data_IF_398086686882
#
_entry.id   IF_398086686882
#
_cell.length_a   1.000
_cell.length_b   1.000
_cell.length_c   1.000
_cell.angle_alpha   90.00
_cell.angle_beta   90.00
_cell.angle_gamma   90.00
#
_symmetry.space_group_name_H-M   'P 1'
#
loop_
_entity.id
_entity.type
_entity.pdbx_description
1 polymer ?
#
# COMPACT_ATOMS: atom_id res chain seq x y z
N UNK A 1 1.79 33.63 -29.72
CA UNK A 1 1.87 32.29 -28.87
C UNK A 1 0.72 31.99 -29.01
N UNK A 2 0.81 30.06 -29.37
CA UNK A 2 -0.09 29.42 -29.65
C UNK A 2 -0.28 28.83 -28.43
N UNK A 3 -1.58 28.76 -27.67
CA UNK A 3 -2.08 28.12 -26.49
C UNK A 3 -2.06 26.41 -26.90
N UNK A 4 -1.15 25.57 -27.14
CA UNK A 4 -1.40 24.55 -27.50
C UNK A 4 -1.01 23.51 -25.89
N UNK A 5 -2.41 23.13 -25.97
CA UNK A 5 -3.09 22.54 -25.27
C UNK A 5 -2.12 21.16 -25.20
N UNK A 6 -0.66 20.31 -24.58
CA UNK A 6 -0.50 19.29 -24.68
C UNK A 6 -1.11 18.01 -23.64
N UNK A 7 -1.93 17.08 -24.15
CA UNK A 7 -2.14 16.25 -23.87
C UNK A 7 -1.46 15.40 -23.46
N UNK A 8 -0.94 15.75 -21.75
CA UNK A 8 -0.37 14.26 -20.50
C UNK A 8 -0.73 13.33 -20.91
N UNK A 9 -0.02 12.06 -22.14
CA UNK A 9 -0.43 10.77 -22.10
C UNK A 9 -0.66 10.39 -20.75
N UNK A 10 -1.89 9.25 -20.86
CA UNK A 10 -1.94 8.76 -19.17
C UNK A 10 -0.66 7.95 -19.32
N UNK A 11 0.40 7.79 -18.11
CA UNK A 11 1.00 7.01 -18.14
C UNK A 11 0.66 5.69 -17.84
N UNK A 12 0.59 4.74 -18.88
CA UNK A 12 0.26 3.59 -18.39
C UNK A 12 1.27 2.67 -17.88
N UNK A 13 2.15 3.02 -17.79
CA UNK A 13 3.38 2.37 -17.50
C UNK A 13 3.54 2.48 -15.74
N UNK A 14 3.30 3.18 -15.51
CA UNK A 14 3.31 3.66 -13.88
C UNK A 14 1.99 3.05 -12.90
N UNK A 15 0.71 3.47 -14.17
CA UNK A 15 -0.56 2.38 -13.85
C UNK A 15 -0.18 0.75 -13.69
N UNK A 16 0.67 0.37 -14.59
CA UNK A 16 0.81 -1.39 -14.35
C UNK A 16 1.96 -1.13 -13.41
N UNK A 17 2.59 -0.57 -12.89
CA UNK A 17 3.76 -1.07 -11.52
C UNK A 17 3.24 -0.68 -10.37
N UNK A 18 1.94 0.35 -10.67
CA UNK A 18 0.70 0.64 -9.62
C UNK A 18 0.07 -0.75 -8.69
N UNK A 19 -0.27 -0.90 -10.45
CA UNK A 19 -0.93 -3.09 -10.11
C UNK A 19 -0.10 -3.79 -9.13
N UNK A 20 1.26 -3.81 -9.79
CA UNK A 20 2.09 -4.86 -9.90
C UNK A 20 2.13 -5.00 -8.25
N UNK A 21 2.50 -3.58 -7.97
CA UNK A 21 2.94 -3.43 -6.60
C UNK A 21 1.57 -3.53 -5.39
N UNK A 22 0.24 -3.09 -5.96
CA UNK A 22 -1.08 -3.64 -5.52
C UNK A 22 -0.92 -4.84 -5.06
N UNK A 23 -0.64 -5.69 -6.21
CA UNK A 23 -0.92 -7.37 -5.94
C UNK A 23 0.03 -8.02 -4.92
N UNK A 24 1.47 -7.05 -5.08
CA UNK A 24 2.33 -7.60 -4.25
C UNK A 24 1.98 -7.91 -2.61
N UNK A 25 1.47 -6.16 -2.57
CA UNK A 25 1.07 -5.92 -1.23
C UNK A 25 -0.51 -6.63 -0.43
N UNK A 26 -0.81 -7.12 -1.95
CA UNK A 26 -2.53 -7.86 -1.67
C UNK A 26 -1.96 -9.36 -1.07
N UNK A 27 -1.12 -10.36 -1.55
CA UNK A 27 -0.61 -11.46 -1.32
C UNK A 27 -0.29 -10.81 0.24
N UNK A 28 0.83 -10.47 0.27
CA UNK A 28 1.10 -10.11 1.60
C UNK A 28 -0.04 -9.94 2.55
N UNK A 29 -1.01 -8.75 2.77
CA UNK A 29 -2.31 -8.49 3.45
C UNK A 29 -3.07 -9.72 3.86
N UNK A 30 -3.59 -10.72 2.42
CA UNK A 30 -4.18 -12.05 2.93
C UNK A 30 -3.18 -13.10 3.51
N UNK A 31 -2.45 -12.90 3.40
CA UNK A 31 -1.41 -13.75 3.82
C UNK A 31 -1.38 -13.54 5.69
N UNK A 32 -1.58 -12.19 5.80
CA UNK A 32 -1.11 -11.90 7.29
C UNK A 32 -2.64 -11.72 8.02
N UNK A 33 -3.82 -11.77 7.30
CA UNK A 33 -5.02 -12.54 7.90
C UNK A 33 -5.35 -13.83 7.99
N UNK A 34 -4.49 -14.71 7.10
CA UNK A 34 -5.10 -16.04 7.19
C UNK A 34 -4.14 -17.10 7.65
N UNK A 35 -4.20 -17.72 8.79
CA UNK A 35 -3.21 -18.36 9.22
C UNK A 35 -2.62 -19.62 8.77
N UNK A 36 -1.36 -19.68 9.28
CA UNK A 36 -0.70 -20.37 8.17
C UNK A 36 -0.40 -20.25 6.69
N UNK A 37 -0.84 -19.20 6.09
CA UNK A 37 -0.37 -18.68 4.37
C UNK A 37 0.27 -17.37 4.81
N UNK A 38 1.52 -17.41 5.83
CA UNK A 38 2.40 -15.87 6.33
C UNK A 38 2.73 -16.04 5.04
N UNK A 39 2.88 -14.81 4.47
CA UNK A 39 4.01 -14.15 3.29
C UNK A 39 5.00 -13.60 3.70
N UNK A 40 6.06 -14.58 2.84
CA UNK A 40 7.12 -13.26 3.06
C UNK A 40 7.65 -11.91 3.40
N UNK A 41 8.35 -11.73 4.34
CA UNK A 41 8.62 -10.32 4.79
C UNK A 41 9.55 -9.95 3.87
N UNK A 42 10.32 -11.00 2.91
CA UNK A 42 10.61 -10.38 1.54
C UNK A 42 10.07 -10.23 0.47
N UNK A 43 8.55 -10.59 0.24
CA UNK A 43 8.14 -9.74 -1.04
C UNK A 43 7.37 -8.60 -0.51
N UNK A 44 7.30 -8.19 0.94
CA UNK A 44 6.65 -7.09 1.57
C UNK A 44 7.62 -5.83 1.30
N UNK A 45 8.89 -6.27 1.30
CA UNK A 45 9.87 -5.95 1.43
C UNK A 45 10.52 -5.25 -0.02
N UNK A 46 10.00 -6.63 -1.17
CA UNK A 46 10.05 -6.15 -2.69
C UNK A 46 8.97 -4.92 -3.08
N UNK A 47 7.78 -5.47 -2.78
CA UNK A 47 6.84 -4.37 -3.00
C UNK A 47 6.82 -2.69 -2.47
N UNK A 48 7.86 -2.96 -1.38
CA UNK A 48 7.57 -0.86 -0.62
C UNK A 48 8.74 -0.54 -1.09
N UNK A 49 9.92 -1.61 -1.97
CA UNK A 49 10.65 -0.83 -2.78
C UNK A 49 10.20 -0.46 -4.24
N UNK A 50 9.45 -1.18 -4.58
CA UNK A 50 8.71 -0.94 -5.69
C UNK A 50 8.05 0.50 -5.97
N UNK A 51 7.39 0.65 -4.49
CA UNK A 51 6.96 1.97 -4.12
C UNK A 51 7.65 3.20 -4.10
N UNK A 52 8.77 2.89 -3.38
CA UNK A 52 9.48 4.01 -2.80
C UNK A 52 10.12 4.75 -4.06
N UNK A 53 10.99 3.58 -5.09
CA UNK A 53 11.45 4.18 -6.51
C UNK A 53 10.58 4.59 -7.17
N UNK A 54 8.91 3.94 -7.26
CA UNK A 54 8.37 4.30 -8.23
C UNK A 54 7.05 5.52 -7.73
N UNK A 55 6.99 5.80 -6.96
CA UNK A 55 6.80 7.28 -5.84
C UNK A 55 7.60 8.07 -6.85
N UNK A 56 8.82 8.46 -6.87
CA UNK A 56 9.50 9.66 -7.22
C UNK A 56 9.30 9.65 -8.91
N UNK A 57 9.36 8.26 -9.71
CA UNK A 57 8.81 8.21 -11.15
C UNK A 57 7.37 9.33 -11.37
N UNK A 58 6.59 8.93 -10.34
CA UNK A 58 5.29 9.53 -10.49
C UNK A 58 5.33 10.71 -10.05
N UNK A 59 6.25 11.87 -9.59
CA UNK A 59 5.98 12.56 -8.89
C UNK A 59 5.17 13.92 -9.97
N UNK A 60 3.87 14.40 -9.36
CA UNK A 60 2.98 15.19 -9.94
C UNK A 60 2.08 14.27 -11.06
N UNK A 61 1.81 13.14 -10.61
CA UNK A 61 0.80 12.89 -11.02
C UNK A 61 -0.08 11.99 -10.01
N UNK A 62 -1.36 11.61 -10.35
CA UNK A 62 -2.35 10.93 -9.26
C UNK A 62 -1.54 9.81 -8.79
N UNK A 63 -1.01 8.90 -9.40
CA UNK A 63 -0.25 7.89 -9.69
C UNK A 63 0.61 7.54 -8.18
N UNK A 64 1.33 8.86 -7.57
CA UNK A 64 2.17 9.16 -6.51
C UNK A 64 1.72 8.94 -5.26
N UNK A 65 0.08 9.36 -5.25
CA UNK A 65 -1.03 9.50 -4.10
C UNK A 65 -0.58 8.08 -3.63
N UNK A 66 -1.14 6.90 -4.39
CA UNK A 66 -1.11 5.34 -4.52
C UNK A 66 -0.10 4.79 -3.82
N UNK A 67 1.36 5.28 -4.42
CA UNK A 67 2.80 4.79 -3.68
C UNK A 67 2.65 5.11 -2.36
N UNK A 68 3.03 6.90 -2.60
CA UNK A 68 2.53 6.98 -0.77
C UNK A 68 1.59 6.32 -0.31
N UNK A 69 0.24 5.83 -0.43
CA UNK A 69 -0.50 5.58 0.31
C UNK A 69 -0.08 4.08 0.99
N UNK A 70 0.69 3.74 -0.11
CA UNK A 70 0.97 1.88 0.37
C UNK A 70 2.19 2.20 1.31
N UNK A 71 3.06 3.07 1.37
CA UNK A 71 4.02 3.02 1.86
C UNK A 71 3.69 3.55 3.43
N UNK A 72 2.70 4.59 3.39
CA UNK A 72 1.97 5.04 4.94
C UNK A 72 1.58 3.76 5.52
N UNK A 73 0.98 2.90 4.66
CA UNK A 73 0.17 2.05 5.34
C UNK A 73 1.44 0.55 5.47
N UNK A 74 2.31 0.23 4.87
CA UNK A 74 3.17 -0.60 4.97
C UNK A 74 3.89 -0.42 6.67
N UNK A 75 4.12 1.17 6.66
CA UNK A 75 4.76 1.72 8.24
C UNK A 75 3.87 1.52 8.73
N UNK A 76 2.47 2.21 8.87
CA UNK A 76 2.05 1.68 10.19
C UNK A 76 1.66 0.79 10.40
N UNK A 77 1.70 -0.23 9.40
CA UNK A 77 0.77 -1.64 10.17
C UNK A 77 2.22 -2.09 10.79
N UNK A 78 3.61 -2.53 10.37
CA UNK A 78 5.00 -2.75 10.70
C UNK A 78 4.85 -1.81 12.32
N UNK A 79 4.88 -0.57 12.49
CA UNK A 79 4.87 0.26 13.99
C UNK A 79 3.65 -0.73 14.73
N UNK A 80 2.67 -0.97 13.99
CA UNK A 80 1.61 -1.92 14.83
C UNK A 80 2.11 -3.00 15.44
N UNK A 81 2.52 -3.14 14.29
CA UNK A 81 2.87 -5.03 14.96
C UNK A 81 3.92 -5.14 16.01
N UNK A 82 5.26 -3.93 15.81
CA UNK A 82 6.12 -4.14 16.39
C UNK A 82 5.62 -4.08 18.21
N UNK A 83 4.58 -2.81 18.06
CA UNK A 83 4.48 -2.35 19.27
C UNK A 83 3.25 -2.76 20.07
N UNK A 84 2.76 -3.91 19.36
CA UNK A 84 1.94 -5.27 19.63
C UNK A 84 2.34 -6.31 20.26
N UNK A 85 3.81 -6.55 20.06
CA UNK A 85 4.52 -7.68 19.88
C UNK A 85 4.29 -8.06 21.47
N UNK A 86 5.00 -7.49 22.06
CA UNK A 86 4.66 -7.57 23.72
C UNK A 86 3.71 -8.55 23.92
N UNK A 87 2.47 -8.47 23.20
CA UNK A 87 1.12 -9.00 23.80
C UNK A 87 1.06 -10.51 23.57
N UNK A 88 2.03 -10.66 22.79
CA UNK A 88 2.56 -12.26 22.66
C UNK A 88 3.13 -13.16 23.68
N UNK A 89 4.05 -12.33 24.37
CA UNK A 89 4.66 -12.54 25.72
C UNK A 89 3.82 -12.82 27.30
N UNK A 90 2.60 -11.97 27.20
CA UNK A 90 1.91 -11.80 28.25
C UNK A 90 0.60 -12.41 28.57
N UNK A 91 0.29 -12.57 26.88
CA UNK A 91 -1.02 -12.83 26.74
C UNK A 91 -1.82 -13.50 25.13
N UNK A 92 -1.59 -14.60 25.41
CA UNK A 92 -1.89 -15.46 24.27
C UNK A 92 -3.23 -14.67 23.25
N UNK A 93 -4.19 -14.37 23.94
CA UNK A 93 -5.26 -14.25 22.83
C UNK A 93 -5.34 -12.45 22.98
N UNK A 94 -5.11 -11.79 23.21
CA UNK A 94 -4.92 -10.28 22.83
C UNK A 94 -3.75 -10.51 22.14
N UNK A 95 -2.88 -11.39 22.18
CA UNK A 95 -1.90 -11.10 20.70
C UNK A 95 -2.81 -11.33 19.45
N UNK A 96 -3.19 -12.58 19.24
CA UNK A 96 -4.08 -12.98 18.69
C UNK A 96 -4.90 -12.05 18.29
N UNK A 97 -5.88 -11.43 18.84
CA UNK A 97 -7.15 -10.13 18.23
C UNK A 97 -6.53 -8.80 18.18
N UNK A 98 -5.33 -8.57 18.77
CA UNK A 98 -4.68 -7.23 17.95
C UNK A 98 -4.15 -7.42 16.67
N UNK A 99 -3.19 -8.54 16.55
CA UNK A 99 -3.04 -8.90 15.33
C UNK A 99 -3.53 -8.47 14.18
N UNK A 100 -4.91 -9.59 14.48
CA UNK A 100 -5.89 -9.74 13.55
C UNK A 100 -6.60 -8.26 12.74
N UNK A 101 -6.80 -7.68 14.37
CA UNK A 101 -7.59 -6.12 13.40
C UNK A 101 -6.56 -5.38 12.68
N UNK A 102 -5.15 -5.17 13.04
CA UNK A 102 -4.22 -5.17 12.76
C UNK A 102 -3.81 -5.63 10.92
N UNK A 103 -4.35 -6.73 10.47
CA UNK A 103 -4.03 -7.50 9.37
C UNK A 103 -5.29 -6.92 8.70
N UNK A 104 -6.63 -6.99 9.41
CA UNK A 104 -7.60 -6.74 8.78
C UNK A 104 -7.78 -4.96 8.41
N UNK A 105 -7.04 -4.33 8.68
CA UNK A 105 -7.05 -3.25 8.60
C UNK A 105 -6.25 -3.23 7.51
N UNK A 106 -4.99 -3.62 7.47
CA UNK A 106 -4.03 -3.36 6.65
C UNK A 106 -4.74 -4.51 4.89
N UNK A 107 -5.04 -5.25 5.01
CA UNK A 107 -6.17 -5.30 3.90
C UNK A 107 -7.50 -4.22 3.39
N UNK A 108 -7.90 -4.01 4.40
CA UNK A 108 -9.63 -3.30 3.82
C UNK A 108 -8.35 -1.78 3.13
N UNK A 109 -6.87 -1.15 3.79
CA UNK A 109 -6.41 -0.42 3.43
C UNK A 109 -5.92 -0.90 1.83
N UNK A 110 -5.47 -1.63 1.63
CA UNK A 110 -4.92 -2.22 0.02
C UNK A 110 -6.47 -2.11 -0.37
N UNK A 111 -7.42 -2.69 -0.60
CA UNK A 111 -8.52 -3.07 -1.19
C UNK A 111 -9.07 -1.70 -1.49
N UNK A 112 -8.98 -0.86 -0.50
CA UNK A 112 -9.80 1.01 -1.16
C UNK A 112 -8.85 1.18 -1.98
N UNK A 113 -7.49 1.12 -1.83
CA UNK A 113 -6.37 1.50 -3.08
C UNK A 113 -6.61 0.83 -4.01
N UNK A 114 -6.91 -0.40 -4.26
CA UNK A 114 -7.21 -1.26 -5.45
C UNK A 114 -8.56 -1.02 -6.39
N UNK A 115 -9.47 -0.71 -5.22
CA UNK A 115 -10.83 -0.04 -5.94
C UNK A 115 -10.49 1.64 -6.67
N UNK A 116 -10.05 2.13 -5.81
CA UNK A 116 -9.62 3.95 -6.70
C UNK A 116 -9.12 4.01 -8.09
N UNK A 117 -7.45 3.10 -7.34
CA UNK A 117 -7.15 2.70 -8.95
C UNK A 117 -7.33 2.14 -9.82
N UNK A 118 -8.66 1.03 -9.54
CA UNK A 118 -9.43 0.43 -10.94
C UNK A 118 -10.78 1.53 -11.41
N UNK A 119 -10.31 3.04 -10.72
CA UNK A 119 -11.90 3.85 -10.70
C UNK A 119 -10.41 5.05 -11.44
N UNK A 120 -9.71 5.33 -11.68
CA UNK A 120 -8.82 6.34 -12.24
C UNK A 120 -8.82 7.11 -10.92
N UNK A 121 -8.90 6.90 -9.86
CA UNK A 121 -9.41 8.33 -9.19
C UNK A 121 -7.51 8.04 -7.82
N UNK A 122 -6.73 8.95 -7.50
CA UNK A 122 -6.30 10.00 -6.63
C UNK A 122 -6.82 8.77 -5.41
N UNK A 123 -5.52 9.12 -4.77
CA UNK A 123 -5.96 8.29 -2.84
C UNK A 123 -6.41 9.51 -2.10
N UNK A 124 -5.59 10.68 -2.14
CA UNK A 124 -5.19 11.84 -1.12
C UNK A 124 -5.54 12.97 -3.01
N UNK A 125 -6.00 14.14 -2.17
CA UNK A 125 -6.04 15.32 -3.62
C UNK A 125 -4.35 15.20 -3.32
N UNK A 126 -4.33 16.12 -4.36
CA UNK A 126 -2.46 16.79 -4.53
C UNK A 126 -2.56 17.91 -3.58
N UNK A 127 -2.31 17.98 -2.53
CA UNK A 127 -2.31 19.29 -1.60
C UNK A 127 -1.41 19.67 -2.07
N UNK A 128 -1.43 21.09 -2.39
CA UNK A 128 -0.26 22.02 -2.90
C UNK A 128 0.52 22.08 -2.14
N UNK A 129 1.33 21.61 -1.51
CA UNK A 129 2.48 22.23 -0.77
C UNK A 129 3.30 22.83 -1.87
#
# INVERSE_FOLDING_TARGET
>A
MNNDIVTVQPDESLKTWGWVSYVLHLVVAVGAVLPGAQASIVLLLIALVIDLVKRDDARGTWQQSHFSWRIRSVLWAGLLYVLTSWLWIILLVPGWIAWTLISLWFLYRIIKGMVRMNANRAMEPADVV
#
